data_IF_910108203509
#
_entry.id   IF_910108203509
#
_cell.length_a   1.000
_cell.length_b   1.000
_cell.length_c   1.000
_cell.angle_alpha   90.00
_cell.angle_beta   90.00
_cell.angle_gamma   90.00
#
_symmetry.space_group_name_H-M   'P 1'
#
loop_
_entity.id
_entity.type
_entity.pdbx_description
1 polymer ?
#
# COMPACT_ATOMS: atom_id res chain seq x y z
N UNK A 1 -3.04 6.98 20.19
CA UNK A 1 -1.89 6.19 20.15
C UNK A 1 -2.77 4.44 20.40
N UNK A 2 -3.95 4.33 20.80
CA UNK A 2 -4.49 2.66 20.84
C UNK A 2 -5.10 2.93 19.85
N UNK A 3 -5.86 3.46 18.71
CA UNK A 3 -6.39 3.50 17.42
C UNK A 3 -4.91 2.74 16.45
N UNK A 4 -3.64 3.95 16.33
CA UNK A 4 -3.04 3.49 15.83
C UNK A 4 -2.36 2.30 16.00
N UNK A 5 -1.93 1.75 17.36
CA UNK A 5 -1.93 0.29 17.40
C UNK A 5 -2.62 -1.12 17.13
N UNK A 6 -4.39 -0.41 17.18
CA UNK A 6 -4.89 -1.52 16.55
C UNK A 6 -4.71 -2.13 15.43
N UNK A 7 -4.62 -0.49 14.32
CA UNK A 7 -4.72 -0.87 12.66
C UNK A 7 -3.14 -1.29 12.66
N UNK A 8 -2.08 -1.36 12.99
CA UNK A 8 -0.80 -1.94 13.00
C UNK A 8 -1.51 -3.28 13.14
N UNK A 9 -1.70 -3.66 14.28
CA UNK A 9 -2.03 -5.41 15.01
C UNK A 9 -2.69 -6.05 13.62
N UNK A 10 -3.58 -5.70 13.24
CA UNK A 10 -4.80 -6.00 12.15
C UNK A 10 -3.78 -5.82 10.59
N UNK A 11 -2.99 -4.89 10.83
CA UNK A 11 -2.27 -4.83 9.05
C UNK A 11 -1.71 -6.07 9.18
N UNK A 12 -0.34 -5.88 10.01
CA UNK A 12 0.57 -7.50 10.31
C UNK A 12 -0.20 -8.54 10.29
N UNK A 13 -1.17 -8.86 11.36
CA UNK A 13 -2.14 -10.19 11.02
C UNK A 13 -2.43 -10.32 9.50
N UNK A 14 -3.32 -9.62 9.13
CA UNK A 14 -3.51 -9.49 7.64
C UNK A 14 -2.59 -9.84 6.34
N UNK A 15 -1.54 -9.51 6.78
CA UNK A 15 0.18 -9.35 6.12
C UNK A 15 0.37 -10.74 5.85
N UNK A 16 0.72 -11.65 7.58
CA UNK A 16 1.10 -12.91 7.65
C UNK A 16 -0.11 -13.98 6.97
N UNK A 17 -1.34 -13.66 6.75
CA UNK A 17 -2.31 -14.30 6.65
C UNK A 17 -2.24 -14.54 4.63
N UNK A 18 -1.99 -13.37 4.26
CA UNK A 18 -2.07 -13.23 2.71
C UNK A 18 -1.15 -14.13 2.68
N UNK A 19 0.35 -13.78 2.95
CA UNK A 19 1.45 -14.64 3.07
C UNK A 19 1.70 -15.92 2.88
N UNK A 20 0.87 -16.25 3.92
CA UNK A 20 0.04 -17.67 4.06
C UNK A 20 -0.57 -18.29 2.79
N UNK A 21 -1.44 -17.86 2.09
CA UNK A 21 -2.70 -17.89 1.00
C UNK A 21 -2.10 -18.01 -0.34
N UNK A 22 -0.67 -17.09 -0.57
CA UNK A 22 0.17 -16.70 -2.14
C UNK A 22 1.31 -17.07 -1.82
N UNK A 23 1.74 -16.79 -2.87
CA UNK A 23 3.56 -16.72 -3.04
C UNK A 23 3.75 -15.44 -2.63
N UNK A 24 5.02 -14.90 -2.29
CA UNK A 24 5.82 -14.43 -1.45
C UNK A 24 6.30 -13.14 -2.06
N UNK A 25 6.59 -13.81 -3.76
CA UNK A 25 6.80 -12.60 -4.86
C UNK A 25 5.37 -11.94 -5.40
N UNK A 26 4.13 -12.57 -4.76
CA UNK A 26 3.09 -11.51 -5.30
C UNK A 26 2.86 -10.99 -3.78
N UNK A 27 2.86 -11.08 -2.79
CA UNK A 27 2.22 -10.57 -1.79
C UNK A 27 2.88 -9.20 -1.01
N UNK A 28 4.26 -9.73 -1.39
CA UNK A 28 5.21 -8.36 -0.54
C UNK A 28 5.16 -7.17 -1.65
N UNK A 29 5.33 -7.12 -2.67
CA UNK A 29 5.06 -5.74 -4.02
C UNK A 29 4.02 -5.36 -3.33
N UNK A 30 2.31 -6.18 -3.39
CA UNK A 30 1.28 -5.66 -3.09
C UNK A 30 1.17 -5.21 -1.52
N UNK A 31 1.48 -5.79 -0.49
CA UNK A 31 2.22 -4.78 0.77
C UNK A 31 2.60 -3.46 0.35
N UNK A 32 3.76 -3.06 -0.31
CA UNK A 32 4.34 -2.29 -0.65
C UNK A 32 3.86 -1.04 -1.39
N UNK A 33 2.36 -1.11 -1.77
CA UNK A 33 1.82 -0.53 -2.29
C UNK A 33 0.81 0.60 -0.96
N UNK A 34 1.31 0.56 0.36
CA UNK A 34 0.74 1.13 1.08
C UNK A 34 1.42 2.71 0.95
N UNK A 35 2.55 3.03 0.56
CA UNK A 35 2.70 4.25 -0.18
C UNK A 35 1.70 5.43 -1.12
N UNK A 36 1.03 4.18 -1.22
CA UNK A 36 -0.27 4.82 -2.21
C UNK A 36 -1.54 5.15 -1.26
N UNK A 37 -2.05 4.28 -0.59
CA UNK A 37 -3.02 4.07 0.60
C UNK A 37 -2.91 5.49 1.24
N UNK A 38 -1.56 5.65 1.75
CA UNK A 38 -1.10 6.66 2.55
C UNK A 38 -1.68 8.13 1.76
N UNK A 39 -0.92 8.22 0.51
CA UNK A 39 -0.84 9.28 -0.22
C UNK A 39 -2.17 9.64 -0.59
N UNK A 40 -3.68 8.38 -0.49
CA UNK A 40 -4.85 9.19 -1.04
C UNK A 40 -5.41 9.34 0.70
N UNK A 41 -5.06 8.48 1.90
CA UNK A 41 -5.62 9.33 2.94
C UNK A 41 -4.92 10.74 2.94
N UNK A 42 -3.99 11.14 2.95
CA UNK A 42 -3.13 12.44 2.93
C UNK A 42 -4.44 13.17 2.37
N UNK A 43 -4.42 12.69 1.29
CA UNK A 43 -5.50 13.99 -0.09
C UNK A 43 -6.65 14.30 0.32
N UNK A 44 -7.63 13.26 1.36
CA UNK A 44 -8.62 13.08 1.58
C UNK A 44 -8.95 13.54 2.97
N UNK A 45 -8.05 12.95 4.12
CA UNK A 45 -8.27 13.49 5.24
C UNK A 45 -7.52 14.95 5.54
N UNK A 46 -6.17 15.29 5.30
CA UNK A 46 -5.01 16.34 5.13
C UNK A 46 -5.53 17.53 4.17
N UNK A 47 -6.49 16.98 2.98
CA UNK A 47 -6.82 18.30 1.99
C UNK A 47 -5.58 18.42 1.14
N UNK A 48 -4.05 17.52 1.02
CA UNK A 48 -3.30 17.83 0.49
C UNK A 48 -3.70 17.51 -0.96
N UNK A 49 -3.09 18.58 -2.10
CA UNK A 49 -3.25 18.84 -3.47
C UNK A 49 -2.88 17.65 -4.15
N UNK A 50 -3.47 17.25 -4.97
CA UNK A 50 -2.57 16.31 -5.81
C UNK A 50 -1.43 16.79 -6.72
N UNK A 51 -0.19 16.59 -6.29
CA UNK A 51 0.69 17.15 -7.26
C UNK A 51 1.09 16.62 -8.70
N UNK A 52 1.41 17.08 -9.82
CA UNK A 52 2.07 15.85 -10.49
C UNK A 52 2.92 15.24 -10.52
N UNK A 53 3.97 14.99 -9.80
CA UNK A 53 4.64 14.40 -9.07
C UNK A 53 4.25 13.51 -8.43
N UNK A 54 3.35 13.84 -7.31
CA UNK A 54 2.49 12.84 -6.71
C UNK A 54 1.63 11.60 -7.40
N UNK A 55 1.46 11.92 -8.53
CA UNK A 55 0.37 11.12 -9.47
C UNK A 55 0.59 10.50 -10.26
N UNK A 56 2.66 10.99 -10.42
CA UNK A 56 3.58 9.84 -11.12
C UNK A 56 3.75 8.74 -10.82
N UNK A 57 4.14 9.11 -8.87
CA UNK A 57 4.65 8.15 -8.13
C UNK A 57 3.75 7.22 -8.03
N UNK A 58 2.19 7.60 -7.31
CA UNK A 58 1.32 6.89 -7.22
C UNK A 58 0.82 5.89 -8.69
N UNK A 59 1.21 6.15 -10.10
CA UNK A 59 0.94 5.48 -11.10
C UNK A 59 2.31 4.39 -11.54
N UNK A 60 3.53 4.78 -11.30
CA UNK A 60 4.46 4.33 -11.05
C UNK A 60 5.10 3.23 -9.91
N UNK A 61 4.27 3.18 -9.03
CA UNK A 61 3.70 2.49 -8.08
C UNK A 61 3.07 1.26 -8.21
N UNK A 62 1.87 1.48 -9.11
CA UNK A 62 0.85 0.68 -9.34
C UNK A 62 1.41 -0.31 -10.58
N UNK A 63 2.27 0.69 -11.33
CA UNK A 63 2.88 -0.21 -12.95
C UNK A 63 3.52 -1.16 -12.15
N UNK A 64 4.49 -1.13 -10.91
CA UNK A 64 5.64 -1.66 -10.40
C UNK A 64 4.96 -2.75 -10.12
N UNK A 65 4.30 -3.30 -9.10
CA UNK A 65 3.42 -4.00 -8.74
C UNK A 65 2.71 -4.98 -9.80
N UNK A 66 2.26 -4.43 -10.63
CA UNK A 66 1.25 -5.16 -11.71
C UNK A 66 2.56 -6.08 -12.44
N UNK A 67 3.84 -5.20 -12.75
CA UNK A 67 4.95 -6.16 -13.50
C UNK A 67 4.99 -6.84 -12.73
N UNK A 68 5.19 -6.95 -11.35
CA UNK A 68 5.95 -8.00 -10.44
C UNK A 68 4.61 -9.14 -10.21
N UNK A 69 3.45 -8.95 -9.79
CA UNK A 69 2.31 -10.02 -10.03
C UNK A 69 2.06 -10.74 -10.81
N UNK A 70 2.36 -10.23 -12.35
CA UNK A 70 2.43 -10.55 -13.33
C UNK A 70 3.43 -11.39 -14.54
N UNK A 71 4.43 -11.26 -13.37
CA UNK A 71 6.00 -11.06 -13.73
C UNK A 71 6.56 -12.81 -13.41
#
# INVERSE_FOLDING_TARGET
MLGAGVFLSVGIIAYYRALSLGPVSTVTPIYGMFLVGSSVLGVVFLGETVTPRKAAGIGLAAVAVYLTVTG
#
